data_IF_949674692511
#
_entry.id   IF_949674692511
#
_cell.length_a   1.000
_cell.length_b   1.000
_cell.length_c   1.000
_cell.angle_alpha   90.00
_cell.angle_beta   90.00
_cell.angle_gamma   90.00
#
_symmetry.space_group_name_H-M   'P 1'
#
loop_
_entity.id
_entity.type
_entity.pdbx_description
1 polymer ?
#
# COMPACT_ATOMS: atom_id res chain seq x y z
N UNK A 1 -13.22 -8.47 12.83
CA UNK A 1 -11.88 -8.35 12.19
C UNK A 1 -11.86 -7.36 10.70
N UNK A 2 -11.40 -6.34 10.50
CA UNK A 2 -11.65 -6.05 9.19
C UNK A 2 -10.81 -6.72 7.87
N UNK A 3 -11.17 -6.98 6.98
CA UNK A 3 -10.25 -8.33 6.27
C UNK A 3 -10.39 -6.81 4.87
N UNK A 4 -9.52 -6.53 4.31
CA UNK A 4 -9.10 -5.99 3.22
C UNK A 4 -9.73 -6.64 1.70
N UNK A 5 -9.77 -6.41 1.08
CA UNK A 5 -10.28 -7.21 -0.41
C UNK A 5 -9.69 -6.80 -1.48
N UNK A 6 -9.19 -5.10 -1.54
CA UNK A 6 -8.65 -4.53 -2.31
C UNK A 6 -7.28 -3.48 -1.80
N UNK A 7 -6.42 -3.96 -3.00
CA UNK A 7 -5.29 -2.90 -2.46
C UNK A 7 -4.31 -2.37 -3.28
N UNK A 8 -3.56 -1.11 -3.46
CA UNK A 8 -2.46 -0.79 -4.90
C UNK A 8 -1.02 -0.93 -4.11
N UNK A 9 -0.67 -1.01 -5.13
CA UNK A 9 1.14 -0.72 -4.42
C UNK A 9 1.61 0.06 -6.09
N UNK A 10 2.43 0.73 -5.55
CA UNK A 10 3.45 1.72 -6.93
C UNK A 10 5.16 1.70 -6.11
N UNK A 11 5.93 0.79 -7.41
CA UNK A 11 7.36 1.44 -6.98
C UNK A 11 7.96 2.59 -7.21
N UNK A 12 8.37 2.80 -5.93
CA UNK A 12 8.36 4.87 -6.25
C UNK A 12 9.63 4.64 -6.73
N UNK A 13 9.73 5.21 -8.13
CA UNK A 13 10.55 5.95 -8.78
C UNK A 13 10.25 6.71 -9.88
N UNK A 14 10.90 7.83 -10.83
CA UNK A 14 10.62 8.55 -11.46
C UNK A 14 9.42 8.50 -12.00
N UNK A 15 8.84 7.55 -13.14
CA UNK A 15 8.16 7.31 -13.82
C UNK A 15 6.97 7.66 -13.37
N UNK A 16 6.99 6.81 -11.77
CA UNK A 16 5.63 5.97 -11.20
C UNK A 16 4.66 4.79 -12.09
N UNK A 17 5.18 4.77 -13.15
CA UNK A 17 4.72 3.70 -14.21
C UNK A 17 4.63 2.00 -13.41
N UNK A 18 5.22 1.85 -12.79
CA UNK A 18 4.95 0.14 -12.10
C UNK A 18 3.75 0.51 -11.36
N UNK A 19 2.82 -0.49 -11.05
CA UNK A 19 1.54 -0.54 -10.51
C UNK A 19 0.91 -2.02 -10.03
N UNK A 20 0.68 -2.18 -9.14
CA UNK A 20 0.06 -3.49 -8.81
C UNK A 20 -1.49 -2.93 -8.12
N UNK A 21 -2.48 -4.15 -9.07
CA UNK A 21 -3.71 -3.42 -8.23
C UNK A 21 -4.30 -5.38 -7.43
N UNK A 22 -3.83 -5.20 -6.65
CA UNK A 22 -5.03 -6.76 -5.85
C UNK A 22 -6.24 -7.00 -4.91
N UNK A 23 -6.87 -7.87 -5.66
CA UNK A 23 -8.26 -8.13 -5.29
C UNK A 23 -8.22 -8.86 -5.15
N UNK A 24 -8.96 -9.46 -3.88
CA UNK A 24 -8.86 -10.66 -3.43
C UNK A 24 -10.17 -11.14 -2.61
N UNK A 25 -10.82 -12.23 -2.95
CA UNK A 25 -11.86 -12.76 -2.28
C UNK A 25 -12.04 -12.36 -0.94
N UNK A 26 -13.07 -11.84 0.05
CA UNK A 26 -12.84 -12.15 0.95
C UNK A 26 -12.80 -13.45 2.03
N UNK A 27 -12.30 -13.75 3.10
CA UNK A 27 -12.02 -14.75 3.81
C UNK A 27 -12.37 -15.09 5.60
N UNK A 28 -13.65 -14.37 5.35
CA UNK A 28 -14.68 -14.50 6.27
C UNK A 28 -15.77 -13.86 5.00
N UNK A 29 -16.71 -14.77 5.91
CA UNK A 29 -18.55 -13.96 5.67
C UNK A 29 -18.74 -13.29 6.82
N UNK A 30 -18.12 -12.66 7.41
CA UNK A 30 -18.48 -11.59 8.55
C UNK A 30 -18.01 -10.26 7.42
N UNK A 31 -18.84 -8.95 7.37
CA UNK A 31 -18.18 -8.26 6.60
C UNK A 31 -19.00 -6.81 7.31
N UNK A 32 -18.85 -5.60 7.19
CA UNK A 32 -19.23 -4.25 7.57
C UNK A 32 -19.49 -3.42 5.92
N UNK A 33 -20.98 -3.30 6.05
CA UNK A 33 -21.45 -2.45 5.27
C UNK A 33 -20.75 -1.51 4.67
N UNK A 34 -20.56 -0.02 6.04
CA UNK A 34 -19.74 0.95 5.76
C UNK A 34 -18.24 1.09 4.80
N UNK A 35 -17.85 0.01 5.38
CA UNK A 35 -16.01 0.05 4.96
C UNK A 35 -16.42 -1.32 3.60
N UNK A 36 -17.17 -1.73 2.94
CA UNK A 36 -17.64 -2.38 2.08
C UNK A 36 -17.89 -1.08 1.09
N UNK A 37 -18.42 0.10 1.43
CA UNK A 37 -18.92 1.10 0.24
C UNK A 37 -17.97 1.90 0.28
N UNK A 38 -16.62 2.10 1.21
CA UNK A 38 -15.56 2.61 0.67
C UNK A 38 -14.80 2.17 -0.30
N UNK A 39 -14.71 0.65 -0.87
CA UNK A 39 -14.72 -0.11 -1.66
C UNK A 39 -15.06 0.45 -3.29
N UNK A 40 -16.22 0.68 -3.54
CA UNK A 40 -17.00 0.90 -4.56
C UNK A 40 -17.58 -0.09 -5.15
N UNK A 41 -17.66 -1.50 -4.76
CA UNK A 41 -17.82 -2.73 -5.00
C UNK A 41 -19.08 -3.37 -4.23
N UNK A 42 -19.67 -4.02 -4.55
CA UNK A 42 -21.32 -4.74 -4.24
C UNK A 42 -20.01 -5.70 -3.04
N UNK A 43 -20.77 -6.75 -2.06
CA UNK A 43 -20.39 -8.05 -1.74
C UNK A 43 -20.27 -9.05 -2.67
N UNK A 44 -21.69 -8.98 -3.83
CA UNK A 44 -21.50 -10.10 -4.70
C UNK A 44 -20.26 -9.89 -6.03
N UNK A 45 -19.87 -8.64 -6.00
CA UNK A 45 -18.91 -8.31 -6.34
C UNK A 45 -17.19 -8.86 -5.87
N UNK A 46 -17.41 -8.70 -4.55
CA UNK A 46 -16.14 -9.50 -3.61
C UNK A 46 -15.97 -10.88 -3.94
N UNK A 47 -17.31 -11.38 -3.84
CA UNK A 47 -17.12 -12.54 -4.00
C UNK A 47 -16.81 -13.40 -5.40
N UNK A 48 -16.47 -12.69 -6.31
CA UNK A 48 -15.89 -12.97 -8.13
C UNK A 48 -14.58 -12.85 -7.78
N UNK A 49 -13.91 -12.04 -6.66
CA UNK A 49 -12.29 -11.73 -6.90
C UNK A 49 -11.76 -12.78 -6.84
N UNK A 50 -10.35 -12.81 -6.99
CA UNK A 50 -9.69 -13.92 -6.91
C UNK A 50 -9.22 -14.39 -5.52
N UNK A 51 -8.42 -15.79 -5.70
CA UNK A 51 -8.10 -15.88 -4.41
C UNK A 51 -6.82 -15.39 -3.46
N UNK A 52 -6.93 -15.08 -2.33
CA UNK A 52 -6.65 -14.79 -1.76
C UNK A 52 -4.54 -15.09 -2.05
N UNK A 53 -4.53 -16.45 -2.47
CA UNK A 53 -3.48 -17.32 -2.21
C UNK A 53 -2.71 -16.70 -3.78
N UNK A 54 -3.67 -16.75 -4.66
CA UNK A 54 -3.02 -16.17 -6.26
C UNK A 54 -2.73 -15.01 -6.01
N UNK A 55 -3.45 -14.30 -5.49
CA UNK A 55 -3.41 -12.87 -6.09
C UNK A 55 -1.94 -12.53 -4.69
N UNK A 56 -1.78 -12.61 -3.79
CA UNK A 56 -0.43 -12.82 -3.57
C UNK A 56 0.68 -13.05 -3.81
N UNK A 57 0.80 -14.60 -4.71
CA UNK A 57 1.49 -15.12 -5.94
C UNK A 57 1.83 -14.22 -6.60
N UNK A 58 1.05 -13.19 -7.48
CA UNK A 58 1.08 -12.73 -8.19
C UNK A 58 1.66 -11.28 -7.75
N UNK A 59 1.81 -10.52 -6.42
CA UNK A 59 2.01 -9.47 -6.00
C UNK A 59 3.96 -10.17 -5.67
N UNK A 60 3.84 -10.98 -5.17
CA UNK A 60 5.25 -11.58 -4.73
C UNK A 60 6.10 -11.63 -6.22
N UNK A 61 5.46 -11.85 -7.08
CA UNK A 61 6.23 -12.18 -8.42
C UNK A 61 6.20 -10.68 -9.41
N UNK A 62 5.50 -9.98 -9.32
CA UNK A 62 5.47 -8.49 -9.86
C UNK A 62 6.65 -7.62 -8.99
N UNK A 63 6.35 -7.99 -7.43
CA UNK A 63 7.39 -7.15 -6.58
C UNK A 63 9.23 -7.63 -7.50
N UNK A 64 9.24 -9.25 -7.36
CA UNK A 64 10.57 -10.23 -7.93
C UNK A 64 10.62 -9.54 -9.19
N UNK A 65 9.77 -9.03 -9.95
CA UNK A 65 10.29 -8.26 -11.71
C UNK A 65 11.10 -7.19 -11.62
N UNK A 66 9.83 -6.08 -10.93
CA UNK A 66 10.09 -4.55 -10.68
C UNK A 66 10.61 -3.99 -9.72
N UNK A 67 11.25 -4.94 -8.65
CA UNK A 67 12.02 -4.31 -7.45
C UNK A 67 13.31 -5.23 -7.46
N UNK A 68 14.66 -4.37 -7.15
CA UNK A 68 16.17 -5.06 -7.03
C UNK A 68 16.15 -4.72 -5.77
N UNK A 69 16.94 -5.91 -5.15
CA UNK A 69 16.88 -6.15 -4.13
C UNK A 69 15.48 -6.27 -3.23
N UNK A 70 15.56 -5.93 -1.68
CA UNK A 70 14.88 -6.45 -0.84
C UNK A 70 13.91 -5.25 -0.84
N UNK A 71 12.51 -5.26 -1.29
CA UNK A 71 11.54 -3.93 -0.96
C UNK A 71 11.80 -3.67 0.34
N UNK A 72 10.98 -1.94 0.26
CA UNK A 72 11.01 -1.51 1.67
C UNK A 72 9.18 -1.61 1.64
N UNK A 73 8.36 -1.81 2.61
CA UNK A 73 7.40 -1.03 2.45
C UNK A 73 7.16 0.00 3.15
N UNK A 74 5.83 1.25 2.37
CA UNK A 74 5.62 2.67 2.84
C UNK A 74 4.64 2.51 2.56
N UNK A 75 3.77 3.12 3.77
CA UNK A 75 2.35 3.48 3.56
C UNK A 75 2.17 4.54 4.35
N UNK A 76 0.93 5.43 3.91
CA UNK A 76 0.32 6.42 5.12
C UNK A 76 -0.18 5.98 6.53
N UNK A 77 -0.87 4.81 6.63
CA UNK A 77 -1.64 4.16 7.69
C UNK A 77 -0.59 2.87 7.84
N UNK A 78 0.22 2.75 7.77
CA UNK A 78 1.36 1.80 8.03
C UNK A 78 0.92 0.62 9.30
N UNK A 79 0.63 0.75 10.14
CA UNK A 79 0.15 0.03 11.02
C UNK A 79 -1.04 -0.94 10.71
N UNK A 80 -2.22 -0.05 9.74
CA UNK A 80 -3.67 -0.45 9.44
C UNK A 80 -2.87 -1.53 8.37
N UNK A 81 -2.40 -1.00 6.99
CA UNK A 81 -1.61 -1.21 5.66
C UNK A 81 -0.95 -2.64 6.28
N UNK A 82 0.05 -2.27 6.76
CA UNK A 82 1.25 -3.64 7.13
C UNK A 82 0.54 -4.86 8.11
N UNK A 83 -0.63 -4.47 8.95
CA UNK A 83 -1.18 -5.82 9.17
C UNK A 83 -1.41 -6.71 8.16
N UNK A 84 -1.98 -5.99 7.38
CA UNK A 84 -3.34 -7.15 6.36
C UNK A 84 -1.83 -7.79 5.05
N UNK A 85 -1.22 -6.95 5.01
CA UNK A 85 -0.07 -7.49 3.41
C UNK A 85 1.10 -8.41 4.50
N UNK A 86 1.03 -8.41 5.60
CA UNK A 86 2.08 -8.90 6.47
C UNK A 86 1.29 -10.42 6.90
N UNK A 87 -0.02 -10.05 7.41
CA UNK A 87 -0.54 -11.59 7.23
C UNK A 87 -0.87 -12.41 6.15
N UNK A 88 -1.17 -11.94 5.21
CA UNK A 88 -1.71 -12.52 3.87
C UNK A 88 0.13 -13.04 3.37
N UNK A 89 1.20 -12.33 3.41
CA UNK A 89 2.14 -12.70 3.18
C UNK A 89 2.74 -14.47 3.63
N UNK A 90 2.49 -13.90 4.90
CA UNK A 90 3.12 -15.02 5.67
C UNK A 90 1.81 -16.02 5.69
N UNK A 91 0.74 -15.91 5.63
CA UNK A 91 -0.41 -17.43 6.07
C UNK A 91 -0.50 -17.83 4.40
N UNK A 92 -0.51 -17.47 3.04
CA UNK A 92 -0.84 -17.74 1.85
C UNK A 92 0.81 -18.18 1.30
N UNK A 93 1.69 -17.60 1.21
CA UNK A 93 3.19 -17.81 1.13
C UNK A 93 4.29 -18.21 1.58
N UNK A 94 3.83 -18.04 3.10
CA UNK A 94 4.93 -18.59 3.93
C UNK A 94 6.11 -17.71 4.59
N UNK A 95 6.33 -16.29 3.56
CA UNK A 95 7.08 -15.37 4.01
C UNK A 95 6.91 -14.26 3.69
N UNK A 96 7.43 -13.18 3.97
CA UNK A 96 6.86 -11.91 3.62
C UNK A 96 8.48 -10.73 2.98
N UNK A 97 8.15 -10.81 1.65
CA UNK A 97 9.53 -10.34 0.51
C UNK A 97 9.95 -8.58 1.76
N UNK A 98 9.09 -8.16 1.78
CA UNK A 98 9.43 -6.64 2.81
C UNK A 98 10.10 -7.05 3.99
N UNK A 99 10.22 -8.63 4.16
CA UNK A 99 10.45 -8.24 5.98
C UNK A 99 9.73 -8.36 6.84
N UNK A 100 10.33 -7.83 8.01
CA UNK A 100 9.77 -7.57 9.67
C UNK A 100 9.23 -5.84 9.56
N UNK A 101 9.26 -4.88 8.81
CA UNK A 101 9.65 -3.76 9.14
C UNK A 101 8.95 -2.66 7.46
N UNK A 102 8.07 -1.91 8.31
CA UNK A 102 7.51 -0.66 6.86
C UNK A 102 8.28 0.48 6.97
N UNK A 103 7.47 1.69 7.03
CA UNK A 103 8.39 3.27 7.01
C UNK A 103 6.72 3.94 6.18
N UNK A 104 6.25 4.44 7.41
CA UNK A 104 5.34 5.58 7.74
C UNK A 104 5.89 7.01 6.70
N UNK A 105 5.15 7.30 6.23
CA UNK A 105 5.16 8.70 4.99
C UNK A 105 5.68 9.58 6.16
N UNK A 106 3.72 9.93 7.22
CA UNK A 106 4.03 10.93 7.88
C UNK A 106 5.55 11.17 9.21
N UNK A 107 6.12 9.96 9.29
CA UNK A 107 6.60 10.09 10.40
C UNK A 107 8.05 10.53 9.44
N UNK A 108 8.95 10.04 8.21
CA UNK A 108 9.51 10.12 7.72
C UNK A 108 9.50 11.42 7.50
N UNK A 109 8.59 11.99 7.21
CA UNK A 109 8.06 13.86 6.95
C UNK A 109 8.49 14.84 8.09
N UNK A 110 7.66 14.14 9.32
CA UNK A 110 8.24 14.36 10.41
C UNK A 110 10.00 14.61 11.08
N UNK A 111 10.25 13.66 10.73
CA UNK A 111 11.85 13.77 10.66
C UNK A 111 12.41 14.86 10.26
N UNK A 112 12.06 14.73 8.54
CA UNK A 112 12.94 15.90 7.93
C UNK A 112 12.60 17.40 8.08
N UNK A 113 11.31 17.66 8.88
CA UNK A 113 11.33 18.54 9.37
C UNK A 113 11.10 18.82 10.47
N UNK A 114 12.03 18.16 11.53
CA UNK A 114 12.29 18.23 12.99
C UNK A 114 10.93 18.69 13.59
N UNK A 115 9.67 18.70 13.38
CA UNK A 115 8.51 18.88 14.03
C UNK A 115 7.89 17.63 14.12
N UNK A 116 7.55 16.86 15.24
CA UNK A 116 6.26 15.87 16.12
C UNK A 116 5.13 15.89 15.38
N UNK A 117 4.94 17.16 14.80
CA UNK A 117 3.38 17.20 14.91
C UNK A 117 3.40 17.71 12.31
N UNK A 118 4.34 17.15 12.44
CA UNK A 118 4.09 17.53 10.50
C UNK A 118 4.05 16.21 10.13
N UNK A 119 3.35 15.48 10.38
CA UNK A 119 3.21 13.98 10.34
C UNK A 119 1.70 13.93 9.10
N UNK A 120 1.16 14.87 9.28
CA UNK A 120 0.16 14.82 8.04
C UNK A 120 0.42 15.96 6.99
N UNK A 121 1.48 17.00 7.56
CA UNK A 121 1.39 18.12 6.29
C UNK A 121 2.42 17.53 5.11
N UNK A 122 2.78 16.01 4.92
CA UNK A 122 3.28 15.72 3.64
C UNK A 122 1.80 15.56 2.67
N UNK A 123 0.49 15.80 3.00
CA UNK A 123 -0.42 14.98 2.34
C UNK A 123 -0.65 16.18 1.06
N UNK A 124 0.05 17.64 1.45
CA UNK A 124 -0.27 18.30 0.20
C UNK A 124 0.72 18.47 -0.88
N UNK A 125 1.46 17.50 -1.06
CA UNK A 125 2.36 17.06 -2.29
C UNK A 125 1.97 15.68 -2.86
N UNK A 126 0.94 15.11 -2.72
CA UNK A 126 0.03 14.66 -3.55
C UNK A 126 -0.72 15.36 -4.48
N UNK A 127 -0.31 14.74 -5.83
CA UNK A 127 -0.64 15.61 -6.97
C UNK A 127 -2.44 14.35 -7.32
N UNK A 128 -2.27 13.25 -7.45
CA UNK A 128 -3.26 11.88 -7.45
C UNK A 128 -4.36 12.59 -6.14
N UNK A 129 -5.65 12.46 -6.68
CA UNK A 129 -6.31 12.66 -5.82
C UNK A 129 -6.80 11.57 -4.54
N UNK A 130 -7.38 11.66 -3.36
CA UNK A 130 -7.75 10.64 -2.82
C UNK A 130 -9.08 9.56 -3.20
N UNK A 131 -8.84 8.96 -3.89
CA UNK A 131 -10.27 8.28 -4.76
C UNK A 131 -10.99 7.11 -3.82
N UNK A 132 -10.39 6.72 -3.26
CA UNK A 132 -10.74 4.97 -2.69
C UNK A 132 -10.07 4.07 -3.78
N UNK A 133 -9.46 4.10 -4.35
CA UNK A 133 -9.06 3.59 -5.63
C UNK A 133 -7.46 3.18 -5.32
N UNK A 134 -7.38 2.17 -4.43
CA UNK A 134 -6.24 1.64 -3.83
C UNK A 134 -4.99 1.60 -4.68
N UNK A 135 -4.70 2.54 -6.51
CA UNK A 135 -3.66 2.22 -7.24
C UNK A 135 -3.37 4.03 -7.05
N UNK A 136 -4.64 4.84 -7.05
CA UNK A 136 -4.62 5.99 -7.25
C UNK A 136 -4.00 6.70 -5.80
N UNK A 137 -4.54 5.97 -4.79
CA UNK A 137 -3.99 6.26 -3.18
C UNK A 137 -2.46 6.00 -3.12
N UNK A 138 -2.00 5.10 -4.17
CA UNK A 138 -0.61 4.52 -3.82
C UNK A 138 0.06 5.69 -4.13
N UNK A 139 -0.13 5.53 -5.74
CA UNK A 139 -0.19 7.34 -6.62
C UNK A 139 0.38 8.58 -6.32
N UNK A 140 -0.84 9.20 -5.10
CA UNK A 140 -0.21 10.02 -4.38
C UNK A 140 0.87 9.96 -3.13
N UNK A 141 0.60 9.03 -2.68
CA UNK A 141 1.46 8.87 -1.66
C UNK A 141 3.01 8.50 -2.87
N UNK A 142 3.36 8.14 -3.68
CA UNK A 142 4.60 7.65 -4.00
C UNK A 142 5.28 9.31 -4.77
N UNK A 143 4.02 9.97 -5.52
CA UNK A 143 4.29 11.46 -5.90
C UNK A 143 4.80 12.33 -4.94
N UNK A 144 4.15 12.08 -3.25
CA UNK A 144 4.74 13.05 -2.38
C UNK A 144 5.88 12.80 -1.50
N UNK A 145 5.98 11.07 -2.03
CA UNK A 145 7.43 10.58 -1.20
C UNK A 145 8.53 11.44 -2.71
N UNK A 146 8.76 11.50 -3.72
CA UNK A 146 9.59 11.80 -4.27
C UNK A 146 9.88 13.69 -4.50
N UNK A 147 8.42 14.29 -3.85
CA UNK A 147 9.03 15.68 -3.39
C UNK A 147 9.46 15.48 -2.11
N UNK A 148 9.15 14.68 -1.01
CA UNK A 148 9.94 14.77 0.07
C UNK A 148 11.29 14.50 0.09
N UNK A 149 11.73 13.58 -1.15
CA UNK A 149 12.79 13.21 -1.77
C UNK A 149 13.84 14.59 -1.99
N UNK A 150 13.36 15.17 -3.10
CA UNK A 150 13.70 16.57 -3.52
C UNK A 150 13.87 17.43 -2.27
N UNK A 151 13.28 17.53 -1.15
CA UNK A 151 13.34 18.42 -0.10
C UNK A 151 14.60 17.79 0.93
N UNK A 152 15.06 17.11 0.14
CA UNK A 152 16.21 16.41 1.40
C UNK A 152 16.38 14.63 1.68
N UNK A 153 15.06 14.13 2.14
CA UNK A 153 14.93 12.69 2.43
C UNK A 153 15.78 11.83 1.87
N UNK A 154 17.13 11.32 1.97
CA UNK A 154 17.65 10.43 1.00
C UNK A 154 17.04 8.52 0.84
N UNK A 155 16.48 8.39 0.06
CA UNK A 155 16.65 6.89 -0.03
C UNK A 155 17.19 6.52 -1.41
N UNK A 156 17.00 5.40 -1.96
CA UNK A 156 17.53 4.69 -3.13
C UNK A 156 16.11 4.53 -3.59
N UNK A 157 16.35 4.69 -5.15
CA UNK A 157 15.28 4.15 -6.12
C UNK A 157 16.16 2.65 -6.75
#
# INVERSE_FOLDING_TARGET
>A
MLFRSCFGAVVVEPSLSKTFYGKTRPISDEWNPEALAISGFSREEHLTFDEPHEVMSNFRDWLNQNVNGRPIFISDNLAFDWQWINYYFHYYIGSNPFGFSGRRIGDLYSGLEKDFFAGSKWKKFRKTSHTHNPVDDALGNAEALLTIRELGLKFPF
#
